data_IF_290611059095
#
_entry.id   IF_290611059095
#
_cell.length_a   1.000
_cell.length_b   1.000
_cell.length_c   1.000
_cell.angle_alpha   90.00
_cell.angle_beta   90.00
_cell.angle_gamma   90.00
#
_symmetry.space_group_name_H-M   'P 1'
#
loop_
_entity.id
_entity.type
_entity.pdbx_description
1 polymer ?
#
# COMPACT_ATOMS: atom_id res chain seq x y z
N UNK A 1 7.46 -6.62 6.72
CA UNK A 1 7.03 -5.84 4.88
C UNK A 1 8.23 -6.59 4.14
N UNK A 2 9.62 -6.44 4.32
CA UNK A 2 10.42 -7.04 3.19
C UNK A 2 10.28 -8.66 2.99
N UNK A 3 10.06 -9.80 3.96
CA UNK A 3 9.37 -10.87 3.46
C UNK A 3 8.01 -10.89 2.64
N UNK A 4 7.40 -10.09 2.54
CA UNK A 4 6.29 -10.13 1.59
C UNK A 4 6.61 -9.42 0.82
N UNK A 5 7.49 -8.43 0.15
CA UNK A 5 7.91 -8.22 -0.69
C UNK A 5 8.80 -9.23 -1.77
N UNK A 6 9.57 -9.83 -1.19
CA UNK A 6 9.98 -11.31 -1.36
C UNK A 6 9.32 -11.87 -2.07
N UNK A 7 8.10 -12.83 -1.25
CA UNK A 7 7.32 -13.32 -1.68
C UNK A 7 6.05 -12.79 -3.02
N UNK A 8 6.12 -11.33 -2.77
CA UNK A 8 5.41 -11.20 -4.42
C UNK A 8 5.91 -11.06 -5.41
N UNK A 9 7.37 -11.28 -5.06
CA UNK A 9 8.30 -11.11 -6.20
C UNK A 9 8.57 -11.98 -7.19
N UNK A 10 8.50 -13.09 -6.26
CA UNK A 10 8.53 -14.56 -6.52
C UNK A 10 7.39 -14.83 -7.68
N UNK A 11 6.19 -14.35 -7.36
CA UNK A 11 5.11 -14.57 -8.25
C UNK A 11 4.90 -13.85 -9.28
N UNK A 12 5.25 -12.36 -9.12
CA UNK A 12 5.11 -11.45 -10.43
C UNK A 12 5.91 -10.70 -10.39
N UNK A 13 5.79 -9.49 -11.66
CA UNK A 13 6.83 -9.19 -12.23
C UNK A 13 6.60 -7.79 -11.44
N UNK A 14 7.86 -7.07 -10.72
CA UNK A 14 7.69 -5.99 -9.80
C UNK A 14 8.41 -4.31 -10.79
N UNK A 15 7.77 -3.65 -11.19
CA UNK A 15 7.95 -2.62 -11.81
C UNK A 15 8.60 -1.37 -11.10
N UNK A 16 7.56 -0.85 -9.73
CA UNK A 16 7.96 -0.19 -9.04
C UNK A 16 8.23 -0.47 -7.25
N UNK A 17 8.45 0.15 -6.23
CA UNK A 17 8.66 -0.45 -5.21
C UNK A 17 8.59 1.02 -4.34
N UNK A 18 7.63 1.76 -4.15
CA UNK A 18 7.66 2.87 -3.36
C UNK A 18 8.77 2.66 -1.81
N UNK A 19 9.16 4.13 -1.33
CA UNK A 19 9.56 4.01 0.24
C UNK A 19 8.30 3.56 1.15
N UNK A 20 8.95 3.20 2.36
CA UNK A 20 7.84 2.81 3.69
C UNK A 20 7.37 4.19 4.17
N UNK A 21 6.39 4.30 4.18
CA UNK A 21 5.78 5.45 4.99
C UNK A 21 5.13 5.20 6.21
N UNK A 22 5.39 6.40 7.37
CA UNK A 22 4.30 6.07 8.57
C UNK A 22 3.77 6.96 8.52
N UNK A 23 2.60 6.77 9.52
CA UNK A 23 1.57 7.79 9.34
C UNK A 23 0.67 7.52 10.45
N UNK A 24 -0.16 8.81 10.91
CA UNK A 24 -0.62 8.82 12.68
C UNK A 24 -1.92 8.02 11.84
N UNK A 25 -2.63 6.41 12.79
CA UNK A 25 -4.04 6.20 13.15
C UNK A 25 -4.92 6.91 12.33
N UNK A 26 -6.10 7.11 11.60
CA UNK A 26 -6.82 7.74 11.66
C UNK A 26 -8.33 7.79 12.69
N UNK A 27 -8.45 8.88 13.27
CA UNK A 27 -9.58 9.08 13.73
C UNK A 27 -9.36 7.60 15.50
N UNK A 28 -8.04 7.41 15.87
CA UNK A 28 -8.14 6.45 17.18
C UNK A 28 -6.75 6.34 17.38
N UNK A 29 -7.00 6.23 19.12
CA UNK A 29 -5.40 5.96 19.51
C UNK A 29 -5.06 4.75 19.64
N UNK A 30 -3.95 4.24 18.54
CA UNK A 30 -3.27 3.16 18.16
C UNK A 30 -1.65 3.29 17.19
N UNK A 31 -1.22 2.63 16.89
CA UNK A 31 -0.21 2.81 16.65
C UNK A 31 -0.23 2.91 14.95
N UNK A 32 0.79 3.71 14.74
CA UNK A 32 0.94 4.74 13.59
C UNK A 32 0.76 3.60 12.07
N UNK A 33 0.26 3.49 11.69
CA UNK A 33 0.15 2.94 9.82
C UNK A 33 1.57 2.68 9.01
N UNK A 34 2.11 1.79 8.95
CA UNK A 34 3.39 1.52 8.16
C UNK A 34 3.10 1.01 6.89
N UNK A 35 2.67 1.62 6.02
CA UNK A 35 2.57 1.51 4.04
C UNK A 35 3.49 1.37 3.07
N UNK A 36 3.50 1.12 1.92
CA UNK A 36 4.35 0.76 1.03
C UNK A 36 3.19 0.52 0.09
N UNK A 37 3.71 0.86 -1.09
CA UNK A 37 3.28 0.50 -2.78
C UNK A 37 3.94 0.28 -3.61
N UNK A 38 3.41 -1.52 -4.19
CA UNK A 38 4.39 -1.60 -5.20
C UNK A 38 3.11 -2.13 -6.79
N UNK A 39 3.89 -1.38 -7.76
CA UNK A 39 3.51 -1.21 -9.00
C UNK A 39 3.62 -2.54 -9.82
N UNK A 40 2.87 -3.29 -9.99
CA UNK A 40 3.42 -5.57 -10.35
C UNK A 40 2.98 -5.84 -11.73
N UNK A 41 3.14 -6.58 -12.99
CA UNK A 41 3.12 -7.15 -13.59
C UNK A 41 2.61 -8.26 -13.74
N UNK A 42 0.85 -8.66 -13.96
CA UNK A 42 0.51 -10.11 -13.70
C UNK A 42 0.21 -10.46 -15.20
N UNK A 43 -0.36 -11.88 -15.43
CA UNK A 43 -1.21 -11.99 -16.51
C UNK A 43 -2.48 -12.78 -15.50
N UNK A 44 -2.42 -12.44 -14.28
CA UNK A 44 -4.20 -12.69 -13.53
C UNK A 44 -4.42 -11.56 -13.55
N UNK A 45 -6.39 -12.03 -13.85
CA UNK A 45 -7.08 -11.17 -13.10
C UNK A 45 -6.84 -10.58 -11.77
N UNK A 46 -7.74 -9.19 -11.37
CA UNK A 46 -7.46 -8.94 -10.23
C UNK A 46 -7.92 -10.43 -9.09
N UNK A 47 -9.22 -10.69 -9.51
CA UNK A 47 -9.75 -12.08 -8.50
C UNK A 47 -8.66 -12.92 -7.78
N UNK A 48 -7.83 -13.25 -9.25
CA UNK A 48 -7.26 -14.60 -9.13
C UNK A 48 -5.94 -14.47 -8.89
N UNK A 49 -5.50 -12.64 -8.68
CA UNK A 49 -4.03 -12.22 -7.92
C UNK A 49 -4.00 -12.39 -6.44
N UNK A 50 -5.47 -11.59 -5.90
CA UNK A 50 -5.53 -11.52 -4.84
C UNK A 50 -6.06 -12.95 -4.16
N UNK A 51 -6.79 -13.78 -4.84
CA UNK A 51 -6.73 -15.18 -4.42
C UNK A 51 -5.77 -16.03 -4.22
N UNK A 52 -4.83 -16.23 -5.29
CA UNK A 52 -3.76 -17.05 -5.47
C UNK A 52 -2.67 -16.55 -5.01
N UNK A 53 -2.29 -15.04 -5.34
CA UNK A 53 -1.14 -14.95 -4.42
C UNK A 53 -1.09 -13.87 -3.39
N UNK A 54 -1.71 -12.84 -3.10
CA UNK A 54 -1.92 -11.60 -2.10
C UNK A 54 -2.64 -12.60 -0.87
N UNK A 55 -3.62 -13.48 -0.61
CA UNK A 55 -4.58 -13.73 0.36
C UNK A 55 -2.92 -15.13 0.57
N UNK A 56 -2.39 -15.90 -0.07
CA UNK A 56 -1.94 -16.97 0.42
C UNK A 56 -0.42 -16.13 1.54
N UNK A 57 -0.17 -15.40 0.64
CA UNK A 57 1.11 -14.44 1.07
C UNK A 57 0.70 -14.03 2.64
N UNK A 58 -0.46 -13.29 2.56
CA UNK A 58 -0.85 -12.88 4.02
C UNK A 58 -1.07 -14.03 5.15
N UNK A 59 -1.80 -15.28 4.58
CA UNK A 59 -1.91 -15.63 5.70
C UNK A 59 -0.59 -17.17 5.71
N UNK A 60 0.48 -16.93 5.27
CA UNK A 60 1.92 -17.38 5.48
C UNK A 60 2.43 -16.66 6.05
N UNK A 61 2.87 -15.34 6.20
CA UNK A 61 3.23 -14.65 6.80
C UNK A 61 2.72 -14.19 8.28
N UNK A 62 1.19 -14.75 8.73
CA UNK A 62 1.07 -15.15 10.31
C UNK A 62 -0.59 -14.63 10.44
N UNK A 63 -1.44 -13.94 9.32
CA UNK A 63 -2.57 -13.35 9.57
C UNK A 63 -3.41 -14.26 10.25
N UNK A 64 -3.23 -15.80 9.50
CA UNK A 64 -4.49 -16.64 10.70
C UNK A 64 -3.92 -17.68 11.62
N UNK A 65 -2.57 -16.43 12.46
CA UNK A 65 -2.14 -17.01 13.17
C UNK A 65 -3.26 -16.58 14.55
N UNK A 66 -3.99 -15.24 14.29
CA UNK A 66 -4.31 -14.67 15.59
C UNK A 66 -5.37 -15.54 16.48
N UNK A 67 -4.58 -16.36 17.46
CA UNK A 67 -5.24 -16.62 18.81
C UNK A 67 -5.29 -15.33 19.53
N UNK A 68 -4.64 -14.53 19.15
CA UNK A 68 -5.06 -13.21 20.18
C UNK A 68 -5.59 -12.31 19.24
N UNK A 69 -6.85 -11.82 19.68
CA UNK A 69 -7.59 -11.13 18.74
C UNK A 69 -7.22 -9.47 18.62
N UNK A 70 -6.38 -9.09 19.59
CA UNK A 70 -5.74 -7.56 19.79
C UNK A 70 -4.73 -8.11 19.31
N UNK A 71 -3.90 -8.36 18.72
CA UNK A 71 -2.67 -8.72 18.17
C UNK A 71 -2.34 -8.17 16.96
N UNK A 72 -1.54 -7.37 16.90
CA UNK A 72 -1.83 -6.73 15.06
C UNK A 72 -1.30 -7.12 14.26
N UNK A 73 -2.45 -6.68 12.94
CA UNK A 73 -2.06 -7.83 11.58
C UNK A 73 -0.76 -7.20 11.03
N UNK A 74 -0.13 -8.75 10.81
CA UNK A 74 1.66 -8.34 10.07
C UNK A 74 1.21 -7.99 9.29
N UNK A 75 0.50 -8.20 8.32
CA UNK A 75 0.74 -7.40 6.75
C UNK A 75 -1.16 -7.87 6.31
N UNK A 76 -1.23 -6.60 5.55
CA UNK A 76 -2.17 -6.20 4.43
C UNK A 76 -1.90 -6.05 2.91
N UNK A 77 -2.06 -6.87 2.08
CA UNK A 77 -1.82 -6.89 0.71
C UNK A 77 -3.30 -6.29 -0.29
N UNK A 78 -3.59 -5.35 -0.31
CA UNK A 78 -4.97 -4.70 -0.84
C UNK A 78 -4.24 -4.06 -2.45
N UNK A 79 -5.41 -4.61 -3.25
CA UNK A 79 -5.17 -4.22 -4.96
C UNK A 79 -5.54 -2.84 -4.70
N UNK A 80 -5.02 -1.47 -4.96
CA UNK A 80 -5.65 -0.23 -5.21
C UNK A 80 -6.26 0.53 -6.88
N UNK A 81 -5.05 0.16 -7.54
CA UNK A 81 -5.33 0.23 -9.16
C UNK A 81 -4.80 -1.37 -9.06
N UNK A 82 -6.26 -1.33 -10.52
CA UNK A 82 -5.73 -2.93 -11.72
C UNK A 82 -6.24 -2.41 -13.05
N UNK A 83 -5.13 -2.79 -14.05
CA UNK A 83 -5.41 -2.34 -15.35
C UNK A 83 -6.28 -0.49 -15.48
N UNK A 84 -4.84 0.36 -15.15
CA UNK A 84 -5.73 1.73 -14.95
C UNK A 84 -7.11 2.39 -14.04
N UNK A 85 -7.43 0.49 -13.81
CA UNK A 85 -9.20 1.84 -12.86
C UNK A 85 -8.42 1.54 -11.48
N UNK A 86 -9.37 2.95 -10.82
CA UNK A 86 -9.23 2.73 -9.25
C UNK A 86 -10.08 2.12 -8.73
N UNK A 87 -9.52 1.06 -7.84
CA UNK A 87 -10.37 -0.21 -7.01
C UNK A 87 -10.92 0.35 -5.89
N UNK A 88 -10.21 1.32 -5.05
CA UNK A 88 -10.19 2.04 -3.83
C UNK A 88 -10.15 3.33 -3.93
N UNK A 89 -11.38 4.49 -3.78
CA UNK A 89 -11.40 5.63 -3.88
C UNK A 89 -10.53 6.23 -2.96
N UNK A 90 -10.43 6.01 -2.04
CA UNK A 90 -9.73 6.44 -0.17
C UNK A 90 -8.02 6.85 -0.86
N UNK A 91 -7.90 6.57 -1.93
CA UNK A 91 -6.32 7.06 -2.41
C UNK A 91 -6.24 7.93 -2.33
N UNK A 92 -7.38 8.88 -2.68
CA UNK A 92 -7.74 10.66 -2.59
C UNK A 92 -7.39 11.25 -1.43
N UNK A 93 -7.87 10.03 -0.11
CA UNK A 93 -8.41 11.05 0.91
C UNK A 93 -7.14 10.55 2.25
N UNK A 94 -7.03 9.60 1.73
CA UNK A 94 -6.08 9.26 2.72
C UNK A 94 -4.46 9.52 2.45
N UNK A 95 -3.66 9.90 3.68
CA UNK A 95 -2.49 10.50 3.54
C UNK A 95 -1.54 9.23 3.23
N UNK A 96 -1.63 8.47 4.04
CA UNK A 96 -1.26 6.39 3.97
C UNK A 96 -1.17 5.86 2.93
N UNK A 97 -2.70 6.22 1.91
CA UNK A 97 -2.66 5.44 0.88
C UNK A 97 -1.92 6.38 -0.92
N UNK A 98 -2.06 7.59 -0.34
CA UNK A 98 -2.08 8.57 -1.79
C UNK A 98 -0.50 8.78 -1.62
N UNK A 99 0.56 9.37 -0.47
CA UNK A 99 1.74 9.26 -0.61
C UNK A 99 2.57 8.22 -0.71
N UNK A 100 2.73 7.05 -0.37
CA UNK A 100 3.34 5.75 -1.21
C UNK A 100 3.35 5.59 -2.74
N UNK A 101 1.62 5.81 -2.33
CA UNK A 101 1.05 5.55 -4.62
C UNK A 101 1.71 6.80 -5.22
N UNK A 102 1.98 7.59 -5.02
CA UNK A 102 2.40 8.89 -6.03
C UNK A 102 3.71 8.71 -6.13
N UNK A 103 4.77 7.87 -5.27
CA UNK A 103 5.89 7.65 -6.30
C UNK A 103 5.97 6.69 -7.18
N UNK A 104 4.83 5.70 -7.08
CA UNK A 104 4.66 4.35 -8.08
C UNK A 104 4.17 4.68 -9.29
N UNK A 105 3.25 6.42 -9.29
CA UNK A 105 1.58 6.53 -10.16
C UNK A 105 2.13 7.94 -10.05
N UNK A 106 2.79 8.64 -10.23
CA UNK A 106 2.71 10.35 -9.81
C UNK A 106 1.77 10.77 -10.53
N UNK A 107 0.87 10.62 -12.36
CA UNK A 107 0.46 11.32 -13.06
C UNK A 107 -0.76 11.20 -12.96
N UNK A 108 -1.08 9.86 -11.68
CA UNK A 108 -2.63 9.66 -11.83
C UNK A 108 -3.58 10.90 -11.29
N UNK A 109 -4.54 11.04 -11.90
CA UNK A 109 -5.54 12.38 -12.00
C UNK A 109 -6.31 12.02 -11.27
N UNK A 110 -6.81 12.90 -10.13
CA UNK A 110 -8.53 12.54 -9.08
C UNK A 110 -9.23 13.17 -10.02
N UNK A 111 -10.59 12.67 -10.92
CA UNK A 111 -11.76 12.46 -11.53
C UNK A 111 -12.30 13.95 -10.93
N UNK A 112 -12.14 14.31 -9.98
CA UNK A 112 -13.11 15.32 -9.51
C UNK A 112 -12.15 16.22 -9.27
N UNK A 113 -11.02 16.35 -8.68
CA UNK A 113 -10.26 18.03 -8.27
C UNK A 113 -9.65 18.11 -8.94
N UNK A 114 -9.30 17.29 -10.25
CA UNK A 114 -8.27 17.45 -11.52
C UNK A 114 -6.76 17.41 -10.83
N UNK A 115 -6.51 16.82 -10.11
CA UNK A 115 -5.20 17.52 -8.86
C UNK A 115 -4.33 16.22 -9.63
N UNK A 116 -3.22 15.85 -10.24
CA UNK A 116 -2.25 14.69 -9.70
C UNK A 116 -2.16 14.06 -8.41
N UNK A 117 -1.95 12.61 -8.38
CA UNK A 117 -1.53 12.32 -7.32
C UNK A 117 -0.31 12.89 -6.69
N UNK A 118 0.42 13.13 -7.08
CA UNK A 118 1.80 13.73 -6.74
C UNK A 118 1.63 15.03 -5.86
N UNK A 119 0.89 15.77 -6.70
CA UNK A 119 0.69 17.32 -5.98
C UNK A 119 -0.31 17.53 -4.98
N UNK A 120 -1.61 15.98 -4.79
CA UNK A 120 -1.74 15.27 -3.65
C UNK A 120 -0.94 15.26 -2.50
N UNK A 121 -0.38 14.29 -2.63
CA UNK A 121 0.91 13.47 -2.02
C UNK A 121 1.71 15.38 -1.15
N UNK A 122 2.12 15.92 -1.96
CA UNK A 122 2.76 16.79 -1.36
C UNK A 122 1.92 17.68 -0.19
N UNK A 123 0.80 17.87 -1.10
CA UNK A 123 -0.10 18.96 0.02
C UNK A 123 -0.16 17.78 1.67
N UNK A 124 -0.27 16.49 1.55
CA UNK A 124 -0.37 15.47 2.41
C UNK A 124 1.00 15.71 3.60
N UNK A 125 1.78 15.28 2.79
CA UNK A 125 3.11 16.08 3.49
C UNK A 125 3.93 17.35 4.27
N UNK A 126 2.69 18.03 3.54
CA UNK A 126 2.82 19.17 4.68
C UNK A 126 1.41 19.74 5.95
N UNK A 127 0.54 19.08 5.46
CA UNK A 127 -0.60 19.10 6.29
C UNK A 127 -0.52 17.85 7.45
N UNK A 128 0.24 16.78 7.39
CA UNK A 128 0.23 15.57 8.22
C UNK A 128 1.33 15.13 8.23
N UNK A 129 1.24 14.33 9.58
CA UNK A 129 2.62 13.66 10.07
C UNK A 129 3.22 12.71 9.56
N UNK A 130 2.60 12.71 8.16
CA UNK A 130 2.94 10.93 7.43
C UNK A 130 4.86 11.47 7.12
N UNK A 131 5.40 10.75 7.11
CA UNK A 131 6.92 10.31 7.22
C UNK A 131 7.49 9.29 6.36
N UNK A 132 8.58 9.55 5.62
CA UNK A 132 9.47 8.04 4.73
C UNK A 132 10.11 7.68 5.85
N UNK A 133 10.28 6.42 5.82
CA UNK A 133 11.05 5.69 6.55
C UNK A 133 11.90 4.66 6.05
N UNK A 134 13.30 4.62 6.28
CA UNK A 134 14.30 3.64 5.79
C UNK A 134 14.50 2.01 6.58
N UNK A 135 13.36 1.08 5.63
CA UNK A 135 13.21 0.09 6.53
C UNK A 135 14.27 -1.34 5.77
N UNK A 136 15.47 -0.39 4.66
CA UNK A 136 15.83 -1.37 3.90
C UNK A 136 17.84 -0.72 4.17
N UNK A 137 17.93 -0.16 5.47
CA UNK A 137 19.08 -0.13 6.03
C UNK A 137 18.91 -0.16 6.90
N UNK A 138 19.88 -1.29 7.58
CA UNK A 138 19.63 -2.28 9.08
C UNK A 138 20.00 -1.16 10.16
#
# INVERSE_FOLDING_TARGET
MVLALAAVRAETRILCISSAWRAPALGTIGPDFLNAVMKLETALTADDLKSQVLRPIETKLGRHRSQNKNAPRTIDLDIMIFDDEIRDPHIWVYAHLAVPLAECFPQLINPTSRKTISQISTEFQKSTKIRRINLFEG
#
